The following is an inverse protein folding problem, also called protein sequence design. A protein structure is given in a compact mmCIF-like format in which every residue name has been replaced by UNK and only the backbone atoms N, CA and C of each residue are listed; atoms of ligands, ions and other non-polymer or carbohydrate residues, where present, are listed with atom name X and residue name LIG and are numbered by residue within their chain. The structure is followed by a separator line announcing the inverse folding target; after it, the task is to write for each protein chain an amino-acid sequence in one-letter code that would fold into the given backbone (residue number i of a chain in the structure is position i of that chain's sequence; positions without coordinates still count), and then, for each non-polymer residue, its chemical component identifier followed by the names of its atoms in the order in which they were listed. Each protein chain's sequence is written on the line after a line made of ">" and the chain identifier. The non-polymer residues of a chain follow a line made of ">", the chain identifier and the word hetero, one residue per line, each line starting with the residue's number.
data_IF_886820931556
#
_entry.id   IF_886820931556
#
_cell.length_a   1.000
_cell.length_b   1.000
_cell.length_c   1.000
_cell.angle_alpha   90.00
_cell.angle_beta   90.00
_cell.angle_gamma   90.00
#
_symmetry.space_group_name_H-M   'P 1'
#
loop_
_entity.id
_entity.type
_entity.pdbx_description
1 polymer ?
#
# COMPACT_ATOMS: atom_id res chain seq x y z
N UNK A 1 14.11 16.58 2.59
CA UNK A 1 12.77 16.32 2.28
C UNK A 1 12.34 14.77 2.23
N UNK A 2 11.71 13.95 3.33
CA UNK A 2 11.56 13.00 3.42
C UNK A 2 10.55 12.20 2.26
N UNK A 3 11.05 11.00 1.35
CA UNK A 3 10.40 10.35 0.60
C UNK A 3 9.45 9.64 1.15
N UNK A 4 8.63 9.17 0.89
CA UNK A 4 7.25 8.36 1.31
C UNK A 4 6.63 8.08 -0.17
N UNK A 5 7.19 5.94 -0.46
CA UNK A 5 6.50 5.25 -1.60
C UNK A 5 5.07 4.88 -1.12
N UNK A 6 4.19 5.08 -1.91
CA UNK A 6 2.73 4.46 -1.37
C UNK A 6 2.42 3.28 -2.80
N UNK A 7 2.19 2.47 -2.26
CA UNK A 7 1.61 0.83 -3.19
C UNK A 7 0.41 0.84 -3.23
N UNK A 8 -0.87 0.44 -3.58
CA UNK A 8 -1.87 0.53 -3.50
C UNK A 8 -2.20 -0.77 -4.38
N UNK A 9 -2.70 -2.42 -3.71
CA UNK A 9 -3.11 -3.09 -4.67
C UNK A 9 -4.98 -2.91 -4.91
N UNK A 10 -5.14 -2.68 -5.98
CA UNK A 10 -6.26 -2.61 -6.26
C UNK A 10 -7.77 -3.21 -6.14
N UNK A 11 -7.32 -4.17 -5.81
CA UNK A 11 -8.18 -5.53 -5.72
C UNK A 11 -8.37 -6.07 -4.38
N UNK A 12 -7.24 -5.71 -3.17
CA UNK A 12 -7.15 -6.08 -2.09
C UNK A 12 -8.45 -5.86 -0.73
N UNK A 13 -8.49 -6.79 -0.42
CA UNK A 13 -9.93 -6.71 0.62
C UNK A 13 -10.78 -7.59 0.58
N UNK A 14 -10.78 -8.22 -0.80
CA UNK A 14 -12.37 -8.89 -1.24
C UNK A 14 -12.75 -9.81 -0.77
N UNK A 15 -11.58 -10.59 -0.37
CA UNK A 15 -11.93 -12.28 -0.43
C UNK A 15 -12.30 -12.52 0.94
N UNK A 16 -11.59 -11.75 2.01
CA UNK A 16 -11.92 -11.57 3.37
C UNK A 16 -13.12 -11.67 3.69
N UNK A 17 -13.76 -10.71 3.28
CA UNK A 17 -15.32 -10.27 3.34
C UNK A 17 -16.04 -11.53 3.42
N UNK A 18 -16.10 -12.32 1.78
CA UNK A 18 -16.72 -13.01 1.43
C UNK A 18 -16.67 -14.34 2.01
N UNK A 19 -15.85 -15.08 3.12
CA UNK A 19 -15.53 -16.00 3.72
C UNK A 19 -14.15 -16.54 2.77
N UNK A 20 -13.50 -15.91 1.89
CA UNK A 20 -12.58 -16.54 0.96
C UNK A 20 -11.46 -16.82 1.66
N UNK A 21 -10.17 -17.21 1.23
CA UNK A 21 -8.51 -17.17 2.06
C UNK A 21 -8.02 -15.97 1.20
N UNK A 22 -8.54 -15.46 0.04
CA UNK A 22 -7.60 -14.18 -0.88
C UNK A 22 -8.63 -14.03 -1.69
N UNK A 23 -8.21 -13.51 -2.48
CA UNK A 23 -8.14 -13.28 -4.85
C UNK A 23 -7.44 -13.39 -5.15
N UNK A 24 -6.64 -14.35 -4.75
CA UNK A 24 -5.55 -15.17 -5.83
C UNK A 24 -6.06 -15.80 -6.45
N UNK A 25 -5.69 -14.94 -8.38
CA UNK A 25 -6.52 -16.06 -8.66
C UNK A 25 -7.35 -15.70 -9.85
N UNK A 26 -8.03 -15.80 -11.18
CA UNK A 26 -8.78 -14.99 -12.18
C UNK A 26 -10.54 -15.63 -11.31
N UNK A 27 -10.57 -16.62 -11.51
CA UNK A 27 -11.85 -17.42 -10.68
C UNK A 27 -11.81 -16.92 -9.11
N UNK A 28 -10.94 -16.87 -8.32
CA UNK A 28 -11.22 -16.63 -6.64
C UNK A 28 -12.11 -14.74 -6.75
N UNK A 29 -11.66 -14.08 -7.82
CA UNK A 29 -11.74 -12.55 -7.76
C UNK A 29 -13.56 -13.00 -8.24
N UNK A 30 -13.34 -13.48 -9.55
CA UNK A 30 -14.67 -13.43 -9.75
C UNK A 30 -15.93 -13.84 -8.93
N UNK A 31 -15.31 -14.76 -8.33
CA UNK A 31 -16.28 -15.56 -7.03
C UNK A 31 -16.18 -14.44 -5.91
N UNK A 32 -15.28 -13.74 -5.59
CA UNK A 32 -15.54 -12.93 -4.88
C UNK A 32 -16.73 -11.34 -4.92
N UNK A 33 -16.36 -11.31 -6.40
CA UNK A 33 -17.41 -10.02 -6.88
C UNK A 33 -18.85 -10.62 -6.79
N UNK A 34 -19.08 -11.70 -7.63
CA UNK A 34 -20.69 -12.33 -7.60
C UNK A 34 -21.07 -12.50 -6.06
N UNK A 35 -19.97 -12.69 -4.97
CA UNK A 35 -20.70 -12.81 -3.40
C UNK A 35 -20.94 -11.31 -3.04
N UNK A 36 -20.53 -10.17 -3.83
CA UNK A 36 -20.80 -8.61 -3.33
C UNK A 36 -19.91 -8.20 -2.64
N UNK A 37 -18.30 -8.90 -3.17
CA UNK A 37 -17.21 -8.42 -2.64
C UNK A 37 -16.47 -7.30 -3.51
N UNK A 38 -16.27 -5.60 -2.31
CA UNK A 38 -15.68 -3.96 -2.90
C UNK A 38 -14.49 -3.80 -2.55
N UNK A 39 -13.65 -3.71 -3.26
CA UNK A 39 -11.67 -3.48 -2.95
C UNK A 39 -12.26 -2.44 -1.39
N UNK A 40 -10.87 -2.80 -0.71
CA UNK A 40 -11.17 -1.81 0.40
C UNK A 40 -9.98 -0.84 0.31
N UNK A 41 -8.87 -1.39 -0.55
CA UNK A 41 -7.60 -0.92 -0.29
C UNK A 41 -7.62 0.62 -0.34
N UNK A 42 -8.09 0.89 -1.17
CA UNK A 42 -8.50 2.91 -1.57
C UNK A 42 -8.75 3.34 -0.41
N UNK A 43 -10.15 2.95 0.08
CA UNK A 43 -10.44 3.38 1.28
C UNK A 43 -9.91 4.00 2.70
N UNK A 44 -9.06 2.52 2.76
CA UNK A 44 -8.16 2.03 3.73
C UNK A 44 -7.33 2.98 3.80
N UNK A 45 -6.25 3.38 2.23
CA UNK A 45 -5.16 4.16 2.20
C UNK A 45 -5.87 5.49 2.22
N UNK A 46 -6.61 5.92 1.90
CA UNK A 46 -7.18 7.53 2.37
C UNK A 46 -7.06 7.40 3.63
N UNK A 47 -7.59 6.55 4.83
CA UNK A 47 -7.71 6.95 5.70
C UNK A 47 -6.11 7.12 6.64
N UNK A 48 -5.26 6.80 6.26
CA UNK A 48 -3.66 6.63 6.54
C UNK A 48 -3.50 7.61 5.50
N UNK A 49 -3.58 8.19 4.53
CA UNK A 49 -3.22 9.54 3.83
C UNK A 49 -4.09 10.77 4.78
N UNK A 50 -5.25 10.67 5.09
CA UNK A 50 -5.61 11.67 5.93
C UNK A 50 -4.80 12.22 7.24
N UNK A 51 -4.32 11.10 7.46
CA UNK A 51 -3.92 11.04 9.38
C UNK A 51 -1.94 12.14 8.99
N UNK A 52 -1.70 11.61 7.27
CA UNK A 52 -0.14 12.46 7.09
C UNK A 52 -0.21 13.77 6.57
N UNK A 53 -1.70 14.32 6.44
CA UNK A 53 -2.12 15.86 6.29
C UNK A 53 -1.37 16.82 6.56
N UNK A 54 -0.72 17.07 7.99
CA UNK A 54 0.12 17.75 8.68
C UNK A 54 1.27 17.52 7.55
N UNK A 55 1.54 16.35 7.24
CA UNK A 55 2.97 16.49 6.64
C UNK A 55 3.36 16.61 5.00
N UNK A 56 1.77 17.36 4.33
CA UNK A 56 1.54 17.07 3.15
C UNK A 56 3.12 18.10 2.25
N UNK A 57 2.93 19.16 2.58
CA UNK A 57 4.19 20.00 2.14
C UNK A 57 5.45 19.81 2.07
N UNK A 58 5.73 18.96 3.35
CA UNK A 58 6.93 18.55 3.69
C UNK A 58 7.56 17.31 3.73
N UNK A 59 7.03 16.65 3.21
CA UNK A 59 7.32 15.07 2.15
C UNK A 59 6.96 15.47 0.93
N UNK A 60 7.87 14.08 0.01
CA UNK A 60 7.60 13.64 -1.49
C UNK A 60 6.91 12.27 -1.13
N UNK A 61 5.22 12.62 -1.76
CA UNK A 61 4.73 11.36 -1.87
C UNK A 61 5.03 11.01 -3.13
N UNK A 62 5.59 9.62 -4.12
CA UNK A 62 5.86 8.66 -4.80
C UNK A 62 5.31 7.75 -4.93
N UNK A 63 4.32 6.94 -6.13
CA UNK A 63 3.22 6.45 -6.08
C UNK A 63 3.16 5.99 -7.49
N UNK A 64 2.50 4.63 -7.81
CA UNK A 64 2.27 4.41 -9.20
C UNK A 64 1.17 4.58 -9.80
N UNK A 65 0.98 5.15 -11.01
CA UNK A 65 -0.51 5.78 -11.86
C UNK A 65 -1.50 5.00 -11.36
N UNK A 66 -2.92 5.31 -11.17
CA UNK A 66 -4.05 4.91 -10.98
C UNK A 66 -4.50 4.71 -9.82
N UNK A 67 -5.42 3.12 -9.81
CA UNK A 67 -5.58 2.62 -8.69
C UNK A 67 -4.48 2.16 -7.82
N UNK A 68 -2.99 2.21 -8.00
CA UNK A 68 -2.01 1.56 -7.15
C UNK A 68 -1.28 2.82 -6.69
N UNK A 69 -2.31 3.86 -6.47
CA UNK A 69 -1.93 4.59 -4.88
C UNK A 69 -2.10 6.49 -5.51
N UNK A 70 -1.83 6.55 -7.39
CA UNK A 70 -2.35 7.73 -7.38
C UNK A 70 -3.61 8.23 -7.15
N UNK A 71 -5.00 7.99 -7.58
CA UNK A 71 -6.30 8.52 -6.56
C UNK A 71 -6.57 8.61 -5.42
N UNK A 72 -5.54 7.45 -4.49
CA UNK A 72 -5.66 8.18 -2.90
C UNK A 72 -5.19 9.09 -2.96
N UNK A 73 -4.23 9.08 -3.26
CA UNK A 73 -3.13 10.40 -3.00
C UNK A 73 -4.05 11.69 -3.28
N UNK A 74 -4.26 11.81 -4.60
CA UNK A 74 -5.00 12.99 -5.13
C UNK A 74 -6.07 13.08 -4.44
N UNK A 75 -7.09 11.82 -4.04
CA UNK A 75 -8.55 12.51 -3.16
C UNK A 75 -8.23 13.08 -1.73
N UNK A 76 -6.44 12.33 -1.31
CA UNK A 76 -6.75 12.97 0.25
C UNK A 76 -6.01 14.41 -0.34
N UNK A 77 -5.45 15.14 -1.62
CA UNK A 77 -5.61 16.58 -1.71
C UNK A 77 -3.60 16.53 -1.70
N UNK A 78 -3.09 15.57 -1.84
CA UNK A 78 -1.52 15.18 -2.11
C UNK A 78 -1.33 15.19 -3.75
N UNK A 79 -0.41 15.94 -3.98
CA UNK A 79 0.26 15.70 -5.24
C UNK A 79 1.73 15.05 -5.92
N UNK A 80 1.36 13.93 -5.93
CA UNK A 80 2.60 12.86 -5.64
C UNK A 80 3.21 13.00 -6.92
N UNK A 81 4.66 12.57 -6.79
CA UNK A 81 5.74 12.03 -7.79
C UNK A 81 4.96 10.56 -8.32
N UNK A 82 4.23 11.20 -9.65
CA UNK A 82 3.81 10.01 -10.43
C UNK A 82 4.66 9.02 -10.72
N UNK A 83 5.83 7.63 -10.79
CA UNK A 83 6.68 7.03 -11.30
C UNK A 83 6.19 6.02 -12.09
N UNK A 84 6.82 5.14 -13.16
CA UNK A 84 6.47 4.07 -13.76
C UNK A 84 5.47 3.99 -14.93
N UNK A 85 5.35 3.25 -15.43
CA UNK A 85 3.80 2.87 -16.43
C UNK A 85 3.10 2.04 -16.09
N UNK A 86 2.02 1.28 -16.54
CA UNK A 86 1.11 0.61 -16.46
C UNK A 86 0.78 0.25 -17.87
N UNK A 87 1.26 -1.01 -18.51
CA UNK A 87 0.51 -1.34 -20.02
C UNK A 87 -1.26 -2.17 -20.45
N UNK A 88 -1.42 -2.09 -18.57
CA UNK A 88 -3.36 -2.68 -18.92
C UNK A 88 -3.74 -2.22 -17.49
N UNK A 89 -4.88 -2.03 -17.95
CA UNK A 89 -5.98 -1.21 -17.21
C UNK A 89 -6.14 -2.36 -15.21
N UNK A 90 -5.89 -3.74 -15.30
CA UNK A 90 -5.20 -5.06 -14.65
C UNK A 90 -3.77 -4.61 -14.37
N UNK A 91 -3.96 -4.26 -12.85
CA UNK A 91 -2.32 -4.44 -12.38
C UNK A 91 -2.22 -5.62 -11.97
N UNK A 92 -1.17 -6.20 -12.02
CA UNK A 92 -0.28 -7.44 -11.99
C UNK A 92 0.67 -7.85 -10.68
N UNK A 93 0.63 -8.68 -9.60
CA UNK A 93 2.14 -8.78 -8.94
C UNK A 93 3.57 -8.59 -9.82
N UNK A 94 3.81 -8.25 -11.19
CA UNK A 94 4.95 -7.95 -11.49
C UNK A 94 4.75 -6.82 -11.37
N UNK A 95 3.74 -5.52 -11.63
CA UNK A 95 3.23 -4.25 -11.68
C UNK A 95 3.82 -3.94 -9.47
N UNK A 96 3.59 -4.64 -9.23
CA UNK A 96 3.89 -4.66 -7.73
C UNK A 96 5.04 -4.60 -7.19
N UNK A 97 6.35 -5.46 -7.82
CA UNK A 97 7.43 -5.89 -7.98
C UNK A 97 7.87 -5.01 -8.46
N UNK A 98 7.62 -4.55 -9.29
CA UNK A 98 8.35 -3.40 -10.45
C UNK A 98 8.83 -2.18 -9.45
N UNK A 99 6.81 -1.74 -8.83
CA UNK A 99 6.98 -0.41 -8.14
C UNK A 99 7.69 -0.55 -7.45
N UNK A 100 7.65 -1.45 -6.13
CA UNK A 100 8.86 -1.64 -4.81
C UNK A 100 10.23 -1.22 -4.91
N UNK A 101 10.21 -2.21 -6.50
CA UNK A 101 12.08 -1.85 -7.03
C UNK A 101 12.85 -0.67 -7.48
N UNK A 102 11.67 0.10 -8.27
CA UNK A 102 11.86 1.72 -8.31
C UNK A 102 11.92 3.03 -7.28
N UNK A 103 11.07 2.35 -6.27
CA UNK A 103 10.77 3.13 -4.92
C UNK A 103 12.09 2.64 -4.37
N UNK A 104 12.88 1.70 -4.13
CA UNK A 104 13.89 1.28 -3.49
C UNK A 104 14.97 1.90 -4.03
N UNK A 105 15.21 1.71 -5.52
CA UNK A 105 16.14 2.40 -6.27
C UNK A 105 16.22 3.62 -6.11
N UNK A 106 15.26 4.72 -5.94
CA UNK A 106 14.78 6.36 -5.52
C UNK A 106 15.06 6.61 -4.12
N UNK A 107 15.76 5.58 -3.40
CA UNK A 107 15.37 6.02 -2.13
C UNK A 107 14.29 6.53 -1.19
N UNK A 108 13.68 5.94 -1.11
CA UNK A 108 11.91 5.87 -0.68
C UNK A 108 12.60 5.86 1.35
N UNK A 109 12.22 6.49 1.73
CA UNK A 109 12.50 6.03 3.48
C UNK A 109 11.60 5.50 4.43
N UNK A 110 10.51 5.19 3.58
CA UNK A 110 8.99 4.33 4.01
C UNK A 110 8.29 4.53 3.17
N UNK A 111 8.03 3.45 2.94
CA UNK A 111 7.45 2.15 2.22
C UNK A 111 5.87 2.08 2.38
N UNK A 112 4.69 2.91 2.48
CA UNK A 112 3.43 2.36 2.79
C UNK A 112 2.46 1.27 1.49
N UNK A 113 2.20 0.37 1.50
CA UNK A 113 1.49 -0.65 1.00
C UNK A 113 0.07 -1.04 1.65
N UNK A 114 -1.16 -0.89 0.79
CA UNK A 114 -2.24 -1.45 1.14
C UNK A 114 -2.75 -2.82 0.23
N UNK A 115 -2.45 -3.94 0.87
CA UNK A 115 -3.19 -5.43 0.17
C UNK A 115 -3.21 -6.17 1.25
N UNK A 116 -3.01 -7.37 0.42
CA UNK A 116 -2.72 -8.96 1.47
C UNK A 116 -1.42 -9.46 1.60
N UNK A 117 -1.64 -10.84 2.09
CA UNK A 117 -0.29 -11.40 2.81
C UNK A 117 0.74 -11.36 1.04
N UNK A 118 -0.32 -11.90 -0.34
CA UNK A 118 0.07 -12.28 -1.41
C UNK A 118 1.03 -10.47 -1.91
N UNK A 119 0.29 -9.78 -1.70
CA UNK A 119 0.87 -8.32 -1.86
C UNK A 119 2.26 -7.93 -1.09
N UNK A 120 2.06 -8.30 0.13
CA UNK A 120 3.29 -8.65 1.14
C UNK A 120 4.44 -9.33 1.00
N UNK A 121 4.01 -10.72 0.31
CA UNK A 121 5.33 -11.42 -0.43
C UNK A 121 5.92 -10.81 -1.55
N UNK A 122 5.05 -10.23 -2.48
CA UNK A 122 5.84 -9.79 -3.66
C UNK A 122 6.46 -8.56 -3.24
N UNK A 123 5.91 -7.36 -2.25
CA UNK A 123 7.00 -6.27 -2.12
C UNK A 123 8.65 -7.32 -1.35
N UNK A 124 8.54 -8.11 -0.58
CA UNK A 124 9.48 -8.47 0.16
C UNK A 124 9.94 -9.35 -0.61
N UNK A 125 9.53 -10.00 -1.69
CA UNK A 125 10.80 -10.57 -2.84
C UNK A 125 11.13 -9.74 -4.15
N UNK A 126 10.74 -7.98 -4.05
CA UNK A 126 11.67 -7.33 -4.50
C UNK A 126 12.37 -6.55 -3.92
N UNK A 127 12.35 -6.08 -2.54
CA UNK A 127 12.68 -5.48 -1.57
C UNK A 127 14.09 -5.85 -0.67
N UNK A 128 13.56 -7.17 -0.42
CA UNK A 128 13.81 -7.49 1.05
C UNK A 128 14.07 -7.02 2.34
N UNK A 129 15.27 -6.50 2.51
CA UNK A 129 15.06 -6.09 4.32
C UNK A 129 16.22 -4.53 3.91
N UNK A 130 16.01 -4.13 2.72
CA UNK A 130 16.76 -3.18 2.31
C UNK A 130 16.19 -2.09 2.30
N UNK A 131 14.87 -1.65 2.73
CA UNK A 131 14.03 -0.45 3.18
C UNK A 131 12.75 -0.60 4.29
N UNK A 132 12.30 0.40 4.88
CA UNK A 132 11.09 0.33 5.79
C UNK A 132 10.56 0.28 5.17
N UNK A 133 9.27 -1.13 5.05
CA UNK A 133 8.22 -1.13 4.59
C UNK A 133 6.55 -1.13 5.98
N UNK A 134 5.79 -0.58 5.80
CA UNK A 134 4.84 -0.66 6.56
C UNK A 134 3.14 -1.17 6.31
N UNK A 135 2.82 -2.31 6.41
CA UNK A 135 1.33 -2.68 5.35
C UNK A 135 0.44 -2.32 6.30
N UNK A 136 -0.92 -1.35 5.27
CA UNK A 136 -1.76 -1.09 5.75
C UNK A 136 -2.76 -2.45 5.61
N UNK A 137 -3.47 -2.44 6.97
CA UNK A 137 -4.30 -3.61 6.04
C UNK A 137 -5.55 -3.78 5.47
N UNK A 138 -5.42 -4.31 4.35
CA UNK A 138 -7.14 -3.86 3.30
C UNK A 138 -8.03 -4.86 3.64
N UNK A 139 -7.76 -6.15 4.16
CA UNK A 139 -8.86 -7.81 4.82
C UNK A 139 -8.72 -7.40 6.27
N UNK A 140 -9.86 -8.55 6.71
CA UNK A 140 -9.91 -9.14 7.55
C UNK A 140 -9.06 -10.24 8.17
N UNK A 141 -8.08 -11.14 7.70
CA UNK A 141 -7.32 -11.56 7.95
C UNK A 141 -5.41 -11.44 8.31
N UNK A 142 -5.56 -9.93 8.73
CA UNK A 142 -4.03 -9.54 8.65
C UNK A 142 -3.66 -9.31 10.08
N UNK A 143 -2.92 -10.62 10.48
CA UNK A 143 -2.17 -10.43 11.89
C UNK A 143 -0.39 -10.83 11.48
N UNK A 144 -0.40 -10.45 10.20
CA UNK A 144 1.55 -10.67 10.22
C UNK A 144 1.94 -9.23 10.81
N UNK A 145 3.40 -9.67 10.85
CA UNK A 145 3.79 -9.13 11.47
C UNK A 145 4.21 -7.36 10.63
N UNK A 146 4.36 -7.68 9.36
CA UNK A 146 4.25 -6.27 8.73
C UNK A 146 3.27 -5.48 8.45
N UNK A 147 1.93 -5.63 9.12
CA UNK A 147 0.97 -5.14 9.13
C UNK A 147 0.79 -4.07 10.67
N UNK A 148 0.04 -2.95 10.19
CA UNK A 148 -0.32 -2.30 11.12
C UNK A 148 -1.86 -2.39 12.03
N UNK A 149 -2.11 -2.08 13.17
CA UNK A 149 -2.90 -3.11 13.28
C UNK A 149 -4.35 -2.60 12.84
N UNK A 150 -4.75 -1.54 12.32
CA UNK A 150 -5.73 -0.77 11.67
C UNK A 150 -5.27 0.25 10.62
N UNK A 151 -5.71 0.82 9.68
CA UNK A 151 -5.52 2.15 9.16
C UNK A 151 -4.84 3.52 9.27
N UNK A 152 -6.02 3.50 10.88
CA UNK A 152 -5.49 4.88 11.86
C UNK A 152 -3.89 4.89 12.14
N UNK A 153 -4.13 3.61 12.85
CA UNK A 153 -2.61 2.97 13.33
C UNK A 153 -1.91 3.01 12.46
N UNK A 154 -1.78 3.02 11.19
CA UNK A 154 -0.44 2.96 10.01
C UNK A 154 -0.39 4.05 9.93
N UNK A 155 -1.09 4.94 9.83
CA UNK A 155 -1.21 6.22 9.66
C UNK A 155 -0.50 7.16 10.42
N UNK A 156 -0.81 6.83 12.11
CA UNK A 156 -0.37 7.41 13.03
C UNK A 156 1.44 7.04 13.19
N UNK A 157 1.89 5.93 12.82
CA UNK A 157 3.00 5.35 12.95
C UNK A 157 3.33 5.92 11.90
N UNK A 158 3.23 5.96 10.26
CA UNK A 158 4.23 6.70 9.19
C UNK A 158 3.82 8.04 9.57
N UNK A 159 3.30 8.56 10.34
CA UNK A 159 3.77 10.31 10.76
C UNK A 159 4.34 10.41 11.68
N UNK A 160 4.60 9.70 12.68
CA UNK A 160 5.82 9.54 13.76
C UNK A 160 7.02 9.24 13.59
N UNK A 161 7.17 8.16 12.23
CA UNK A 161 8.49 7.53 11.52
C UNK A 161 8.87 8.88 10.55
N UNK A 162 7.94 9.44 10.11
CA UNK A 162 8.28 10.80 8.94
C UNK A 162 8.20 12.03 9.85
N UNK A 163 8.36 12.13 10.98
CA UNK A 163 9.00 13.17 11.74
C UNK A 163 9.86 13.13 12.76
N UNK A 164 10.55 11.48 12.14
CA UNK A 164 11.90 10.87 13.43
C UNK A 164 11.76 10.72 14.77
N UNK A 165 10.29 10.56 14.95
CA UNK A 165 9.90 10.46 16.01
C UNK A 165 10.02 8.47 17.15
N UNK A 166 9.71 8.05 15.58
CA UNK A 166 9.92 6.29 15.79
C UNK A 166 11.39 6.43 15.27
N UNK A 167 12.19 5.61 16.19
CA UNK A 167 13.33 5.11 15.58
C UNK A 167 14.02 4.02 15.57
N UNK A 168 13.44 3.23 16.45
CA UNK A 168 13.83 1.60 16.76
C UNK A 168 12.51 0.79 15.29
N UNK A 169 14.01 0.41 14.24
CA UNK A 169 13.06 -0.81 13.53
C UNK A 169 13.86 -1.95 13.88
N UNK A 170 12.64 -2.86 14.18
CA UNK A 170 12.94 -4.88 14.49
C UNK A 170 13.18 -4.64 13.01
N UNK A 171 14.63 -5.90 12.47
CA UNK A 171 14.63 -6.60 12.00
C UNK A 171 14.22 -7.75 12.22
#
# INVERSE_FOLDING_TARGET
>A
MKKLGLIVNPIAGMGGRVGLKGTDGLDILEKAVELGATPQSQNRTAEVLEKLKPLKDTIELITYPGKMGEKAAIQCGFSPNIIGTLTDPATTASDTRKAAKEMLDLKVDLLLFAGGDGTARDIYTAVGDSMVVLGIPAGVKIHSAVYACNPVRAGELALLFLQGKAKNILE
#
